data_IF_387724082463
#
_entry.id   IF_387724082463
#
_cell.length_a   1.000
_cell.length_b   1.000
_cell.length_c   1.000
_cell.angle_alpha   90.00
_cell.angle_beta   90.00
_cell.angle_gamma   90.00
#
_symmetry.space_group_name_H-M   'P 1'
#
loop_
_entity.id
_entity.type
_entity.pdbx_description
1 polymer ?
#
# COMPACT_ATOMS: atom_id res chain seq x y z
N UNK A 1 -6.13 -6.38 -12.34
CA UNK A 1 -4.90 -6.91 -11.71
C UNK A 1 -3.89 -5.58 -11.19
N UNK A 2 -3.33 -5.58 -10.68
CA UNK A 2 -2.14 -4.73 -10.84
C UNK A 2 -1.04 -5.09 -9.40
N UNK A 3 0.39 -4.72 -10.10
CA UNK A 3 1.22 -4.69 -9.32
C UNK A 3 2.31 -3.72 -8.64
N UNK A 4 2.79 -3.94 -7.80
CA UNK A 4 3.81 -3.20 -6.83
C UNK A 4 4.90 -3.39 -7.18
N UNK A 5 5.40 -2.21 -7.36
CA UNK A 5 6.69 -1.84 -8.05
C UNK A 5 7.44 -0.82 -6.58
N UNK A 6 8.57 -1.91 -5.49
CA UNK A 6 9.38 -1.91 -4.80
C UNK A 6 11.22 -1.05 -5.74
N UNK A 7 11.51 0.07 -4.57
CA UNK A 7 12.43 0.79 -5.10
C UNK A 7 13.33 1.24 -4.01
N UNK A 8 14.50 1.02 -4.32
CA UNK A 8 16.13 1.34 -3.72
C UNK A 8 15.97 2.56 -3.84
N UNK A 9 16.16 3.77 -2.56
CA UNK A 9 16.88 4.80 -2.58
C UNK A 9 18.23 4.60 -3.02
N UNK A 10 18.95 3.72 -2.91
CA UNK A 10 20.41 3.42 -3.28
C UNK A 10 20.85 3.00 -4.52
N UNK A 11 20.20 3.11 -5.65
CA UNK A 11 20.41 2.50 -7.03
C UNK A 11 20.35 1.01 -7.17
N UNK A 12 19.43 0.40 -6.31
CA UNK A 12 19.32 -1.42 -6.43
C UNK A 12 18.42 -1.45 -7.30
N UNK A 13 18.01 -2.62 -8.40
CA UNK A 13 16.84 -3.07 -9.44
C UNK A 13 15.61 -2.63 -8.30
N UNK A 14 14.64 -2.26 -9.07
CA UNK A 14 13.48 -2.34 -8.69
C UNK A 14 12.43 -3.64 -8.76
N UNK A 15 12.08 -3.84 -8.00
CA UNK A 15 11.37 -5.49 -7.51
C UNK A 15 9.91 -5.38 -7.67
N UNK A 16 9.15 -6.01 -8.60
CA UNK A 16 7.81 -6.40 -8.61
C UNK A 16 7.14 -7.17 -7.77
N UNK A 17 6.12 -6.74 -7.01
CA UNK A 17 5.04 -7.83 -6.15
C UNK A 17 3.31 -7.77 -7.29
N UNK A 18 3.15 -9.05 -7.19
CA UNK A 18 1.85 -9.35 -8.47
C UNK A 18 2.68 -10.17 -9.52
N UNK A 19 1.67 -10.13 -10.59
CA UNK A 19 0.28 -9.17 -10.32
C UNK A 19 -0.87 -9.58 -9.31
N UNK A 20 -1.37 -9.22 -8.90
CA UNK A 20 -2.66 -9.79 -8.00
C UNK A 20 -3.82 -9.12 -8.29
N UNK A 21 -5.37 -9.43 -7.57
CA UNK A 21 -6.43 -8.50 -7.84
C UNK A 21 -6.36 -7.61 -7.09
N UNK A 22 -5.68 -7.60 -5.14
CA UNK A 22 -5.31 -6.95 -4.14
C UNK A 22 -4.25 -6.80 -3.85
N UNK A 23 -3.74 -6.06 -3.22
CA UNK A 23 -2.90 -5.95 -2.20
C UNK A 23 -3.45 -4.88 -1.06
N UNK A 24 -3.00 -5.66 0.19
CA UNK A 24 -3.66 -4.94 1.65
C UNK A 24 -2.64 -4.79 2.73
N UNK A 25 -2.66 -3.53 3.08
CA UNK A 25 -1.28 -2.66 4.02
C UNK A 25 -2.31 -2.57 5.42
N UNK A 26 -1.68 -3.28 6.15
CA UNK A 26 -2.16 -3.41 7.53
C UNK A 26 -0.76 -3.40 8.65
N UNK A 27 -0.82 -2.58 9.81
CA UNK A 27 0.81 -2.48 10.55
C UNK A 27 2.02 -2.52 9.74
N UNK A 28 2.17 -3.61 9.57
CA UNK A 28 3.86 -3.60 8.94
C UNK A 28 3.71 -5.17 7.87
N UNK A 29 2.90 -5.15 7.67
CA UNK A 29 2.45 -5.90 6.55
C UNK A 29 1.91 -5.65 5.12
N UNK A 30 2.61 -6.42 4.13
CA UNK A 30 1.55 -6.16 2.77
C UNK A 30 0.53 -7.60 2.37
N UNK A 31 -0.48 -8.01 2.28
CA UNK A 31 -1.04 -9.18 1.94
C UNK A 31 -0.98 -9.35 0.58
N UNK A 32 -0.64 -10.27 -0.45
CA UNK A 32 -1.13 -10.40 -1.95
C UNK A 32 -2.32 -10.88 -1.76
N UNK A 33 -3.36 -11.15 -2.34
CA UNK A 33 -4.17 -11.49 -3.29
C UNK A 33 -4.16 -12.45 -4.46
N UNK A 34 -5.06 -13.88 -4.27
CA UNK A 34 -6.05 -13.86 -4.07
C UNK A 34 -5.86 -14.85 -2.40
N UNK A 35 -4.92 -15.53 -2.47
CA UNK A 35 -4.50 -16.41 -1.33
C UNK A 35 -4.11 -15.57 0.02
N UNK A 36 -4.42 -14.00 -0.25
CA UNK A 36 -3.40 -13.07 1.63
C UNK A 36 -2.40 -13.92 1.85
N UNK A 37 -1.34 -13.99 1.26
CA UNK A 37 0.38 -13.86 1.70
C UNK A 37 0.52 -13.18 2.01
N UNK A 38 1.64 -13.22 2.76
CA UNK A 38 2.66 -11.87 2.97
C UNK A 38 3.37 -12.09 1.67
N UNK A 39 3.48 -10.19 1.31
CA UNK A 39 4.52 -10.02 0.14
C UNK A 39 6.03 -9.54 0.47
N UNK A 40 4.91 -8.78 1.44
CA UNK A 40 6.38 -7.81 1.90
C UNK A 40 6.17 -7.36 3.35
N UNK A 41 7.03 -7.34 4.11
CA UNK A 41 7.13 -6.83 5.69
C UNK A 41 7.75 -5.64 6.33
N UNK A 42 7.01 -4.63 6.75
CA UNK A 42 7.61 -3.19 7.36
C UNK A 42 8.32 -3.21 8.58
N UNK A 43 10.10 -3.27 8.58
CA UNK A 43 11.11 -3.17 9.43
C UNK A 43 12.15 -2.50 9.46
N UNK A 44 12.56 -1.49 10.15
CA UNK A 44 13.42 -0.94 10.63
C UNK A 44 13.55 0.45 9.25
N UNK A 45 12.14 1.13 9.08
CA UNK A 45 11.94 2.01 8.09
C UNK A 45 12.12 1.62 6.74
N UNK A 46 12.27 -0.05 6.23
CA UNK A 46 12.62 -0.35 5.09
C UNK A 46 11.32 -1.67 4.96
N UNK A 47 11.06 -1.63 3.52
CA UNK A 47 10.01 -2.53 3.62
C UNK A 47 11.13 -4.04 2.88
N UNK A 48 11.05 -5.22 3.27
CA UNK A 48 11.40 -6.01 3.11
C UNK A 48 10.29 -7.26 2.06
N UNK A 49 11.55 -7.30 0.84
CA UNK A 49 10.73 -8.38 -0.04
C UNK A 49 11.88 -9.36 -0.21
N UNK A 50 11.73 -10.80 -0.10
CA UNK A 50 12.41 -11.39 -0.72
C UNK A 50 14.00 -11.28 0.02
N UNK A 51 14.02 -10.97 1.04
CA UNK A 51 15.77 -11.08 1.72
C UNK A 51 16.23 -8.81 0.93
N UNK A 52 15.17 -8.41 0.15
CA UNK A 52 15.82 -7.17 -0.09
C UNK A 52 14.91 -5.96 0.28
N UNK A 53 16.08 -4.36 0.54
CA UNK A 53 15.28 -3.52 1.35
C UNK A 53 14.89 -2.20 0.22
N UNK A 54 13.75 -2.06 0.66
CA UNK A 54 13.03 -0.89 -0.01
C UNK A 54 12.41 0.11 0.94
N UNK A 55 12.93 1.56 0.20
CA UNK A 55 11.81 2.51 1.04
C UNK A 55 10.57 3.41 0.35
N UNK A 56 10.71 2.74 -0.90
CA UNK A 56 9.27 2.78 -1.00
C UNK A 56 8.69 1.89 -2.55
N UNK A 57 7.01 2.11 -2.42
CA UNK A 57 6.67 1.09 -3.25
C UNK A 57 5.60 1.92 -4.37
N UNK A 58 5.37 1.80 -5.98
CA UNK A 58 4.43 2.21 -6.76
C UNK A 58 3.67 1.57 -7.56
N UNK A 59 2.45 1.81 -8.22
CA UNK A 59 1.74 1.29 -8.48
C UNK A 59 1.24 2.26 -10.15
N UNK A 60 1.86 1.16 -11.07
CA UNK A 60 1.58 2.75 -12.33
C UNK A 60 0.41 1.84 -13.06
N UNK A 61 -0.30 0.97 -12.72
CA UNK A 61 -1.35 0.36 -13.41
C UNK A 61 -2.78 1.23 -13.15
N UNK A 62 -3.78 1.26 -13.38
CA UNK A 62 -5.03 1.95 -12.46
C UNK A 62 -5.30 1.46 -11.66
N UNK A 63 -5.83 2.16 -10.89
CA UNK A 63 -5.86 1.13 -9.47
C UNK A 63 -6.80 2.04 -8.44
N UNK A 64 -7.63 1.41 -8.06
CA UNK A 64 -8.52 1.69 -6.68
C UNK A 64 -7.85 1.34 -5.48
N UNK A 65 -8.44 2.67 -4.25
CA UNK A 65 -8.10 2.72 -3.01
C UNK A 65 -9.37 2.66 -2.08
N UNK A 66 -9.17 1.37 -0.97
CA UNK A 66 -10.35 1.36 0.10
C UNK A 66 -9.57 1.22 1.39
N UNK A 67 -10.11 1.12 2.21
CA UNK A 67 -9.93 1.40 3.29
C UNK A 67 -10.67 -0.24 4.11
N UNK A 68 -10.33 -0.74 5.30
CA UNK A 68 -11.03 -2.03 5.97
C UNK A 68 -10.70 -1.76 7.09
N UNK A 69 -12.24 -1.97 8.31
CA UNK A 69 -11.99 -1.96 9.39
C UNK A 69 -11.62 -3.80 10.38
N UNK A 70 -11.20 -3.38 11.30
CA UNK A 70 -10.97 -4.94 11.83
C UNK A 70 -11.88 -5.75 11.78
N UNK A 71 -13.05 -5.68 11.16
CA UNK A 71 -13.78 -6.53 10.53
C UNK A 71 -13.73 -7.09 9.43
N UNK A 72 -13.06 -6.47 8.74
CA UNK A 72 -12.90 -6.80 7.44
C UNK A 72 -13.84 -6.14 6.52
N UNK A 73 -14.74 -4.83 7.34
CA UNK A 73 -15.86 -3.75 6.59
C UNK A 73 -14.82 -3.24 5.75
N UNK A 74 -15.33 -2.58 4.33
CA UNK A 74 -14.31 -2.23 3.41
C UNK A 74 -15.34 -0.41 3.58
N UNK A 75 -14.56 0.88 3.21
CA UNK A 75 -14.61 1.67 2.83
C UNK A 75 -15.88 1.85 1.72
N UNK A 76 -15.72 2.69 1.25
CA UNK A 76 -16.04 3.25 -0.24
C UNK A 76 -14.80 3.25 -1.00
N UNK A 77 -14.99 2.89 -2.34
CA UNK A 77 -13.86 3.12 -3.10
C UNK A 77 -12.88 4.21 -4.06
N UNK A 78 -12.03 4.94 -3.50
CA UNK A 78 -11.58 6.07 -4.16
C UNK A 78 -10.70 5.49 -5.69
N UNK A 79 -11.09 6.47 -6.19
CA UNK A 79 -10.57 6.61 -7.91
C UNK A 79 -11.24 5.91 -8.94
N UNK A 80 -10.51 4.98 -10.37
CA UNK A 80 -9.53 4.81 -10.37
C UNK A 80 -8.51 5.82 -10.22
N UNK A 81 -6.98 5.69 -9.86
CA UNK A 81 -6.15 6.74 -10.39
C UNK A 81 -5.29 5.96 -11.19
N UNK A 82 -5.00 6.77 -12.24
CA UNK A 82 -3.38 6.19 -12.82
C UNK A 82 -2.61 5.82 -12.19
N UNK A 83 -2.47 6.77 -11.13
CA UNK A 83 -0.52 6.03 -10.25
C UNK A 83 -0.70 6.52 -8.60
N UNK A 84 -0.66 5.36 -8.59
CA UNK A 84 -0.27 5.41 -6.55
C UNK A 84 1.46 5.19 -5.66
N UNK A 85 1.55 5.97 -5.03
CA UNK A 85 2.59 5.87 -4.69
C UNK A 85 2.93 5.44 -2.98
N UNK A 86 3.91 5.23 -2.15
CA UNK A 86 3.80 4.85 -0.69
C UNK A 86 5.18 5.43 -0.41
N UNK A 87 5.51 5.96 0.18
CA UNK A 87 6.95 6.11 0.69
C UNK A 87 6.42 6.87 2.03
N UNK A 88 7.84 6.19 2.91
CA UNK A 88 7.50 6.54 4.15
C UNK A 88 6.17 6.54 4.83
N UNK A 89 5.36 5.44 4.68
CA UNK A 89 3.77 5.24 5.14
C UNK A 89 2.85 6.11 4.65
N UNK A 90 3.25 7.22 3.82
CA UNK A 90 2.61 8.14 3.03
C UNK A 90 1.91 7.64 1.82
N UNK A 91 1.05 7.67 1.80
CA UNK A 91 0.39 7.73 0.14
C UNK A 91 -0.33 8.62 0.19
N UNK A 92 0.66 8.76 -1.52
CA UNK A 92 -0.43 9.75 -2.85
C UNK A 92 -0.68 9.31 -4.00
N UNK A 93 -1.52 9.53 -4.64
CA UNK A 93 -2.58 8.90 -5.62
C UNK A 93 -2.05 10.58 -6.52
N UNK A 94 -2.16 10.02 -7.43
CA UNK A 94 -1.44 11.17 -8.62
C UNK A 94 -0.94 12.06 -8.12
N UNK A 95 0.34 11.91 -7.27
CA UNK A 95 1.08 13.06 -6.43
C UNK A 95 0.65 13.99 -5.65
N UNK A 96 -0.59 13.68 -5.04
CA UNK A 96 -1.31 14.34 -4.08
C UNK A 96 -1.27 13.39 -2.88
N UNK A 97 -1.23 14.02 -1.78
CA UNK A 97 -1.16 13.54 -0.38
C UNK A 97 -2.90 12.74 -0.08
N UNK A 98 -2.95 11.44 0.23
CA UNK A 98 -3.70 10.60 0.07
C UNK A 98 -4.53 10.17 1.29
N UNK A 99 -3.11 9.11 2.06
CA UNK A 99 -3.09 8.77 3.31
C UNK A 99 -1.82 8.67 3.85
N UNK A 100 -1.46 8.57 5.42
CA UNK A 100 -0.58 8.67 6.04
C UNK A 100 -0.84 7.67 7.05
N UNK A 101 -0.03 6.48 7.10
CA UNK A 101 0.21 5.67 8.12
C UNK A 101 0.70 6.25 9.34
N UNK A 102 0.09 6.22 10.64
CA UNK A 102 0.23 6.62 11.83
C UNK A 102 0.70 5.54 12.88
N UNK A 103 1.97 5.59 12.73
CA UNK A 103 2.71 4.31 13.76
C UNK A 103 2.85 4.52 14.77
N UNK A 104 1.91 5.32 15.84
CA UNK A 104 1.91 5.33 17.05
C UNK A 104 0.39 4.41 17.56
N UNK A 105 -0.65 4.70 16.72
CA UNK A 105 -1.85 4.03 16.69
C UNK A 105 -1.64 2.70 15.67
N UNK A 106 -0.66 2.45 14.62
CA UNK A 106 -1.06 1.49 13.91
C UNK A 106 -2.01 1.46 12.97
N UNK A 107 -2.72 3.12 12.79
CA UNK A 107 -4.02 3.33 11.95
C UNK A 107 -3.24 3.85 10.47
N UNK A 108 -3.74 3.83 9.60
CA UNK A 108 -4.01 4.59 8.23
C UNK A 108 -4.86 6.18 8.73
N UNK A 109 -4.69 7.00 8.57
CA UNK A 109 -5.32 8.23 8.17
C UNK A 109 -5.87 8.24 6.73
N UNK A 110 -6.97 7.99 6.50
CA UNK A 110 -7.75 8.93 5.45
C UNK A 110 -7.82 10.36 5.03
N UNK A 111 -7.13 10.83 4.46
CA UNK A 111 -7.21 12.60 4.34
C UNK A 111 -8.92 13.18 3.70
N UNK A 112 -9.42 12.35 2.78
CA UNK A 112 -10.43 12.59 2.34
C UNK A 112 -11.34 12.71 2.63
N UNK A 113 -12.14 11.92 3.80
CA UNK A 113 -12.86 11.49 4.65
C UNK A 113 -12.61 12.13 6.39
N UNK A 114 -11.45 12.37 6.61
CA UNK A 114 -10.63 12.62 7.64
C UNK A 114 -11.23 11.32 8.71
N UNK A 115 -11.10 10.08 8.47
CA UNK A 115 -11.15 8.94 9.10
C UNK A 115 -10.10 8.06 9.36
N UNK A 116 -10.24 7.15 10.43
CA UNK A 116 -8.85 6.09 10.59
C UNK A 116 -9.43 4.73 10.67
N UNK A 117 -8.22 4.00 9.84
CA UNK A 117 -8.36 2.93 8.96
C UNK A 117 -7.34 2.12 9.51
N UNK A 118 -7.31 0.68 10.27
CA UNK A 118 -6.69 -0.57 10.36
C UNK A 118 -5.92 -0.57 8.98
N UNK A 119 -6.23 -0.88 8.19
CA UNK A 119 -5.69 -1.46 6.78
C UNK A 119 -6.14 -0.49 5.96
N UNK A 120 -5.38 -0.41 5.06
CA UNK A 120 -5.49 0.08 3.34
C UNK A 120 -5.25 -0.74 2.60
N UNK A 121 -6.32 -0.74 1.28
CA UNK A 121 -6.55 -1.75 0.10
C UNK A 121 -6.31 -1.20 -1.27
N UNK A 122 -5.53 -1.85 -2.03
CA UNK A 122 -5.26 -1.39 -3.28
C UNK A 122 -5.96 -2.45 -4.25
N UNK A 123 -6.37 -1.89 -5.15
CA UNK A 123 -7.19 -3.31 -5.98
C UNK A 123 -7.23 -2.49 -7.29
N UNK A 124 -7.69 -3.78 -8.12
CA UNK A 124 -7.73 -3.41 -9.25
C UNK A 124 -9.65 -2.88 -9.73
N UNK A 125 -9.57 -1.76 -10.53
CA UNK A 125 -10.41 -1.36 -10.98
C UNK A 125 -12.06 -1.67 -11.54
#
# INVERSE_FOLDING_TARGET
MISLIFESGAGGLPEQLGPAPWFRVGGNFIHQGPQGNIAATYRNHFWETQGRHFTRYDCNEPVRIAFENAAGEPSEWFGPFAYVSCADGVVYAEDRLFAKFKEESDLWHCYPTNTYWPILVFGSP
#
